data_IF_964332385717
#
_entry.id   IF_964332385717
#
_cell.length_a   1.000
_cell.length_b   1.000
_cell.length_c   1.000
_cell.angle_alpha   90.00
_cell.angle_beta   90.00
_cell.angle_gamma   90.00
#
_symmetry.space_group_name_H-M   'P 1'
#
loop_
_entity.id
_entity.type
_entity.pdbx_description
1 polymer ?
#
# COMPACT_ATOMS: atom_id res chain seq x y z
N UNK A 1 18.48 -18.84 3.42
CA UNK A 1 17.59 -17.76 3.30
C UNK A 1 17.28 -17.30 2.18
N UNK A 2 16.42 -17.03 1.50
CA UNK A 2 15.72 -16.61 0.35
C UNK A 2 15.84 -15.29 0.10
N UNK A 3 16.07 -14.20 1.29
CA UNK A 3 15.85 -12.77 1.51
C UNK A 3 16.66 -12.28 -0.02
N UNK A 4 18.28 -13.03 -0.08
CA UNK A 4 18.80 -12.40 -0.73
C UNK A 4 18.21 -12.17 -2.57
N UNK A 5 17.14 -13.21 -2.68
CA UNK A 5 16.23 -13.20 -4.00
C UNK A 5 15.17 -11.88 -4.12
N UNK A 6 14.85 -11.30 -2.76
CA UNK A 6 13.62 -10.16 -2.92
C UNK A 6 14.92 -8.67 -2.62
N UNK A 7 15.90 -8.56 -2.03
CA UNK A 7 16.57 -7.63 -1.99
C UNK A 7 17.16 -6.95 -3.36
N UNK A 8 16.86 -6.14 -4.18
CA UNK A 8 17.60 -6.34 -5.49
C UNK A 8 18.92 -5.87 -5.67
N UNK A 9 19.50 -5.13 -4.52
CA UNK A 9 21.00 -4.71 -4.64
C UNK A 9 22.05 -5.54 -3.79
N UNK A 10 21.33 -6.92 -3.52
CA UNK A 10 21.89 -7.83 -2.58
C UNK A 10 23.36 -7.83 -3.43
N UNK A 11 23.32 -8.68 -4.76
CA UNK A 11 24.56 -9.15 -5.51
C UNK A 11 26.06 -7.62 -5.48
N UNK A 12 24.94 -6.77 -5.29
CA UNK A 12 26.30 -5.50 -4.92
C UNK A 12 26.46 -4.92 -3.69
N UNK A 13 26.39 -5.54 -3.17
CA UNK A 13 26.86 -5.74 -1.19
C UNK A 13 27.83 -6.51 -1.39
N UNK A 14 29.14 -5.50 -0.08
CA UNK A 14 30.54 -6.29 0.33
C UNK A 14 30.32 -7.71 1.52
N UNK A 15 30.34 -8.63 1.32
CA UNK A 15 30.36 -10.18 2.28
C UNK A 15 30.05 -9.04 3.54
N UNK A 16 30.34 -8.06 4.07
CA UNK A 16 30.55 -7.62 5.44
C UNK A 16 29.06 -7.06 5.49
N UNK A 17 28.58 -5.86 4.52
CA UNK A 17 27.60 -5.73 4.52
C UNK A 17 26.05 -6.86 4.60
N UNK A 18 26.65 -7.74 3.47
CA UNK A 18 25.86 -9.00 3.65
C UNK A 18 25.63 -9.71 4.71
N UNK A 19 26.60 -9.74 5.48
CA UNK A 19 26.39 -10.71 6.98
C UNK A 19 25.78 -9.65 7.89
N UNK A 20 26.03 -8.54 7.82
CA UNK A 20 25.58 -7.26 8.56
C UNK A 20 23.99 -7.66 8.82
N UNK A 21 23.44 -7.55 7.33
CA UNK A 21 22.03 -7.57 7.01
C UNK A 21 21.50 -9.02 7.16
N UNK A 22 22.40 -9.77 7.53
CA UNK A 22 21.50 -11.42 7.70
C UNK A 22 21.89 -11.70 8.87
N UNK A 23 22.92 -11.34 9.75
CA UNK A 23 22.75 -11.00 11.49
C UNK A 23 21.47 -10.47 12.14
N UNK A 24 21.07 -9.39 11.17
CA UNK A 24 19.80 -8.73 12.37
C UNK A 24 18.83 -8.42 11.72
N UNK A 25 18.43 -9.38 10.42
CA UNK A 25 16.85 -9.57 9.80
C UNK A 25 16.27 -10.24 10.51
N UNK A 26 15.11 -9.93 11.06
CA UNK A 26 14.14 -10.29 11.08
C UNK A 26 12.82 -11.13 10.65
N UNK A 27 11.94 -12.26 10.79
CA UNK A 27 11.38 -12.74 9.92
C UNK A 27 10.32 -12.67 10.72
N UNK A 28 9.02 -12.16 10.66
CA UNK A 28 7.45 -12.08 10.78
C UNK A 28 6.38 -12.43 10.38
N UNK A 29 5.57 -13.30 10.83
CA UNK A 29 4.26 -13.18 10.61
C UNK A 29 3.49 -12.39 11.46
N UNK A 30 2.27 -11.75 10.71
CA UNK A 30 0.91 -10.95 10.42
C UNK A 30 -0.12 -10.91 10.28
N UNK A 31 -1.07 -11.48 11.14
CA UNK A 31 -1.89 -11.26 10.91
C UNK A 31 -2.96 -9.98 10.07
N UNK A 32 -3.51 -10.71 9.20
CA UNK A 32 -4.79 -9.43 9.02
C UNK A 32 -5.40 -8.02 9.74
N UNK A 33 -5.50 -7.45 9.46
CA UNK A 33 -6.01 -5.94 10.14
C UNK A 33 -4.66 -5.72 11.30
N UNK A 34 -3.84 -5.83 11.42
CA UNK A 34 -2.56 -5.51 12.21
C UNK A 34 -1.99 -3.92 11.80
N UNK A 35 -1.61 -2.94 12.90
CA UNK A 35 -1.45 -1.79 12.75
C UNK A 35 0.07 -2.17 12.91
N UNK A 36 1.19 -2.13 11.77
CA UNK A 36 2.26 -2.49 11.53
C UNK A 36 2.97 -1.48 12.42
N UNK A 37 3.22 0.51 11.84
CA UNK A 37 3.43 1.26 12.42
C UNK A 37 2.52 2.20 12.30
N UNK A 38 2.27 3.23 13.08
CA UNK A 38 1.84 4.26 13.31
C UNK A 38 2.18 5.70 13.47
N UNK A 39 2.81 6.78 12.83
CA UNK A 39 3.35 7.51 12.48
C UNK A 39 4.67 7.86 12.92
N UNK A 40 5.36 8.81 13.39
CA UNK A 40 6.56 9.30 13.77
C UNK A 40 7.47 8.79 14.84
N UNK A 41 6.37 7.95 15.80
CA UNK A 41 7.07 7.67 17.22
C UNK A 41 7.74 6.00 16.97
N UNK A 42 7.47 5.13 16.63
CA UNK A 42 7.14 3.88 15.96
C UNK A 42 8.13 3.34 14.78
N UNK A 43 9.86 3.32 14.94
CA UNK A 43 10.72 3.14 13.68
C UNK A 43 10.90 1.15 13.98
N UNK A 44 10.06 0.84 12.76
CA UNK A 44 9.98 -0.56 12.98
C UNK A 44 10.86 -1.23 12.13
N UNK A 45 11.76 -0.62 11.37
CA UNK A 45 12.60 -0.44 10.26
C UNK A 45 12.49 -0.79 8.84
N UNK A 46 13.13 -0.93 7.68
CA UNK A 46 12.25 -1.33 6.56
C UNK A 46 11.96 -2.58 6.45
N UNK A 47 10.75 -2.60 6.16
CA UNK A 47 9.61 -4.06 5.98
C UNK A 47 9.85 -4.37 4.29
N UNK A 48 10.32 -5.67 3.84
CA UNK A 48 9.89 -6.45 2.73
C UNK A 48 8.87 -7.09 2.69
N UNK A 49 7.61 -7.08 1.85
CA UNK A 49 7.40 -8.04 2.29
C UNK A 49 7.71 -9.40 1.31
N UNK A 50 7.63 -10.55 2.00
CA UNK A 50 7.68 -12.00 1.63
C UNK A 50 6.14 -12.81 0.66
N UNK A 51 5.17 -12.20 1.73
CA UNK A 51 3.86 -12.77 1.09
C UNK A 51 2.94 -12.11 1.83
N UNK A 52 1.78 -12.00 1.03
CA UNK A 52 0.73 -11.05 1.34
C UNK A 52 0.17 -9.88 1.09
N UNK A 53 -0.01 -8.57 2.08
CA UNK A 53 -0.91 -7.48 1.26
C UNK A 53 -0.48 -6.30 2.61
N UNK A 54 0.08 -4.99 2.52
CA UNK A 54 0.09 -3.70 3.40
C UNK A 54 -0.29 -3.15 2.65
N UNK A 55 -1.15 -2.41 3.11
CA UNK A 55 -1.88 -1.06 2.97
C UNK A 55 -0.79 0.15 3.94
N UNK A 56 -0.66 1.35 2.77
CA UNK A 56 -0.27 2.51 3.42
C UNK A 56 -1.09 3.90 3.18
N UNK A 57 -1.61 4.50 4.67
CA UNK A 57 -2.52 4.90 4.76
C UNK A 57 -2.32 6.38 5.70
N UNK A 58 -3.26 7.72 5.43
CA UNK A 58 -3.25 8.37 6.17
C UNK A 58 -4.46 8.77 7.00
N UNK A 59 -4.79 9.50 7.97
CA UNK A 59 -5.54 9.46 8.92
C UNK A 59 -6.00 10.94 9.16
N UNK A 60 -6.82 11.32 9.04
CA UNK A 60 -7.34 12.96 9.28
C UNK A 60 -7.85 13.27 10.57
N UNK A 61 -7.72 14.52 11.08
CA UNK A 61 -8.63 14.77 12.18
C UNK A 61 -9.78 13.93 13.04
N UNK A 62 -10.49 14.18 11.41
CA UNK A 62 -11.97 13.36 11.33
C UNK A 62 -12.26 12.14 11.42
N UNK A 63 -10.94 11.70 11.64
CA UNK A 63 -10.82 10.01 11.12
C UNK A 63 -10.80 8.93 10.08
N UNK A 64 -11.04 9.96 9.55
CA UNK A 64 -11.01 9.11 8.38
C UNK A 64 -9.85 9.15 7.20
N UNK A 65 -9.66 7.78 6.55
CA UNK A 65 -8.34 7.30 6.20
C UNK A 65 -8.76 7.55 4.23
N UNK A 66 -7.31 7.51 3.80
CA UNK A 66 -7.45 7.50 2.53
C UNK A 66 -6.14 6.63 2.22
N UNK A 67 -6.21 5.81 1.26
CA UNK A 67 -4.81 4.87 1.02
C UNK A 67 -4.01 5.57 0.13
N UNK A 68 -2.76 5.62 0.78
CA UNK A 68 -1.76 6.57 -0.29
C UNK A 68 -1.42 5.12 -1.59
N UNK A 69 -1.11 4.04 -1.25
CA UNK A 69 -0.41 2.91 -1.75
C UNK A 69 -0.69 1.87 -1.39
N UNK A 70 -0.14 0.46 -1.54
CA UNK A 70 -0.51 -0.84 -1.70
C UNK A 70 0.80 -1.60 -1.47
N UNK A 71 1.37 -2.30 -1.15
CA UNK A 71 2.72 -2.89 -1.36
C UNK A 71 2.24 -4.67 -0.96
N UNK A 72 2.01 -5.06 -2.16
CA UNK A 72 2.83 -6.75 -2.46
C UNK A 72 3.41 -7.26 -2.07
N UNK A 73 4.07 -8.95 -2.83
CA UNK A 73 4.97 -9.92 -2.74
C UNK A 73 6.36 -9.02 -3.58
N UNK A 74 7.51 -8.95 -3.03
CA UNK A 74 8.36 -8.47 -3.29
C UNK A 74 8.57 -6.77 -2.68
N UNK A 75 7.42 -6.29 -2.71
CA UNK A 75 7.82 -4.78 -2.50
C UNK A 75 8.01 -4.60 -0.99
N UNK A 76 8.73 -3.17 -1.24
CA UNK A 76 9.55 -2.39 0.24
C UNK A 76 8.72 -1.19 0.87
N UNK A 77 8.42 -1.48 2.18
CA UNK A 77 8.09 -0.27 2.97
C UNK A 77 9.06 0.70 3.34
N UNK A 78 9.72 1.93 3.27
CA UNK A 78 10.76 2.88 3.36
C UNK A 78 9.97 3.57 4.51
N UNK A 79 8.87 3.76 4.53
CA UNK A 79 7.93 4.84 5.76
C UNK A 79 7.56 4.45 6.62
N UNK A 80 7.86 3.06 6.72
CA UNK A 80 7.96 2.00 8.31
C UNK A 80 9.10 2.55 9.13
N UNK A 81 10.62 2.78 8.01
CA UNK A 81 11.59 3.46 8.61
C UNK A 81 11.94 5.04 8.65
N UNK A 82 10.55 5.81 9.00
CA UNK A 82 10.96 7.22 8.65
C UNK A 82 11.48 8.07 9.32
N UNK A 83 12.23 6.84 10.94
CA UNK A 83 13.56 8.04 11.65
C UNK A 83 15.21 8.17 10.92
N UNK A 84 14.99 6.84 9.52
CA UNK A 84 16.23 7.19 8.88
C UNK A 84 15.84 8.76 7.99
N UNK A 85 14.59 8.99 7.97
CA UNK A 85 14.33 10.27 6.73
C UNK A 85 13.67 11.23 8.14
N UNK A 86 14.59 12.22 8.24
CA UNK A 86 14.84 13.34 9.35
C UNK A 86 13.73 14.22 8.22
N UNK A 87 13.69 14.52 7.13
CA UNK A 87 13.13 15.22 6.64
C UNK A 87 10.90 14.90 6.36
N UNK A 88 10.77 13.69 6.93
CA UNK A 88 9.22 13.67 6.42
C UNK A 88 8.69 14.04 7.64
N UNK A 89 7.96 14.63 7.62
CA UNK A 89 6.32 15.71 8.27
C UNK A 89 5.42 15.24 8.80
N UNK A 90 5.07 13.93 7.81
CA UNK A 90 3.78 13.55 7.58
C UNK A 90 3.58 12.44 8.37
N UNK A 91 2.22 11.60 9.10
CA UNK A 91 2.49 10.35 9.63
C UNK A 91 1.66 9.64 8.85
N UNK A 92 2.32 8.49 8.44
CA UNK A 92 1.96 7.44 8.28
C UNK A 92 1.63 6.03 8.74
N UNK A 93 0.68 5.24 8.18
CA UNK A 93 -0.09 4.44 9.00
C UNK A 93 0.19 3.06 8.16
N UNK A 94 0.83 2.13 8.66
CA UNK A 94 1.19 0.73 7.85
C UNK A 94 0.24 -0.19 8.78
N UNK A 95 -0.83 -0.97 7.87
CA UNK A 95 -1.59 -1.63 7.93
C UNK A 95 -1.81 -3.37 7.30
N UNK A 96 -1.40 -4.63 7.39
CA UNK A 96 -1.72 -5.60 7.10
C UNK A 96 -3.44 -5.86 6.44
N UNK A 97 -3.38 -5.97 5.19
CA UNK A 97 -4.84 -6.59 4.75
C UNK A 97 -5.21 -7.81 4.46
N UNK A 98 -4.04 -8.63 4.44
CA UNK A 98 -4.26 -9.95 4.52
C UNK A 98 -3.11 -10.53 5.45
N UNK A 99 -3.20 -12.24 6.01
CA UNK A 99 -2.08 -12.12 6.60
C UNK A 99 -1.10 -12.05 5.87
N UNK A 100 0.12 -11.67 6.23
CA UNK A 100 1.08 -11.07 5.55
C UNK A 100 2.91 -11.43 6.71
N UNK A 101 3.70 -12.08 5.83
CA UNK A 101 5.04 -12.54 6.21
C UNK A 101 6.24 -11.48 5.69
N UNK A 102 6.74 -11.14 6.56
CA UNK A 102 7.90 -9.79 6.39
C UNK A 102 9.30 -10.52 6.70
N UNK A 103 10.37 -9.39 6.33
CA UNK A 103 11.73 -9.27 6.61
C UNK A 103 11.79 -8.03 6.85
N UNK A 104 11.61 -7.54 8.10
CA UNK A 104 12.49 -6.41 8.68
C UNK A 104 13.76 -6.38 8.96
N UNK A 105 14.69 -4.92 8.27
CA UNK A 105 15.71 -4.88 8.60
C UNK A 105 15.63 -3.77 9.49
N UNK A 106 16.35 -3.60 10.68
CA UNK A 106 16.21 -2.81 11.79
C UNK A 106 16.89 -1.66 11.14
N UNK A 107 16.08 -0.16 11.46
CA UNK A 107 16.61 1.48 10.58
C UNK A 107 18.06 1.38 11.00
N UNK A 108 18.54 1.18 11.86
CA UNK A 108 20.20 1.93 12.10
C UNK A 108 20.81 0.77 11.05
N UNK A 109 20.60 -0.30 11.13
CA UNK A 109 21.34 -1.37 10.30
C UNK A 109 21.45 -0.87 8.88
N UNK A 110 20.14 -0.48 8.48
CA UNK A 110 19.71 0.11 7.02
C UNK A 110 20.74 1.43 6.72
N UNK A 111 20.23 2.17 7.84
CA UNK A 111 20.97 3.47 7.49
C UNK A 111 22.41 3.32 7.27
N UNK A 112 23.13 2.61 8.33
CA UNK A 112 24.71 1.94 8.34
C UNK A 112 24.85 1.99 6.75
N UNK A 113 24.50 0.81 6.13
CA UNK A 113 24.32 0.34 4.84
C UNK A 113 24.38 1.13 3.78
N UNK A 114 23.26 1.95 4.07
CA UNK A 114 22.92 3.15 2.55
C UNK A 114 24.09 4.03 2.81
N UNK A 115 24.93 4.76 4.44
CA UNK A 115 25.57 5.59 4.29
C UNK A 115 26.89 4.82 3.59
N UNK A 116 27.42 3.97 3.67
CA UNK A 116 28.58 3.10 3.28
C UNK A 116 28.11 1.95 1.86
N UNK A 117 27.10 2.17 0.95
CA UNK A 117 26.94 1.60 -0.28
C UNK A 117 26.11 2.57 -1.17
N UNK A 118 26.75 3.17 -2.22
CA UNK A 118 26.14 3.75 -3.23
C UNK A 118 24.80 2.92 -3.80
N UNK A 119 24.87 1.66 -4.34
CA UNK A 119 24.47 0.96 -4.81
C UNK A 119 22.56 0.80 -4.05
N UNK A 120 22.94 0.93 -2.78
CA UNK A 120 21.88 0.77 -1.42
C UNK A 120 21.48 2.51 -1.46
N UNK A 121 21.85 3.26 -1.68
CA UNK A 121 21.61 5.07 -1.67
C UNK A 121 20.72 5.11 -2.91
N UNK A 122 21.42 4.74 -3.87
CA UNK A 122 20.45 4.58 -4.78
C UNK A 122 19.32 4.04 -5.46
N UNK A 123 19.31 3.16 -5.09
CA UNK A 123 17.90 2.15 -4.46
C UNK A 123 17.11 2.39 -3.55
N UNK A 124 17.02 3.29 -2.60
CA UNK A 124 16.50 3.74 -1.74
C UNK A 124 16.22 5.59 -2.16
N UNK A 125 16.57 5.91 -3.00
CA UNK A 125 16.22 6.86 -4.00
C UNK A 125 15.30 6.63 -5.13
N UNK A 126 15.41 5.78 -5.57
CA UNK A 126 14.26 5.18 -6.56
C UNK A 126 13.20 4.47 -6.27
N UNK A 127 12.95 3.87 -4.58
CA UNK A 127 11.92 3.47 -3.43
C UNK A 127 11.14 4.73 -3.80
N UNK A 128 12.33 6.13 -3.41
CA UNK A 128 11.52 7.64 -2.72
C UNK A 128 10.91 8.14 -4.10
N UNK A 129 11.50 8.25 -5.08
CA UNK A 129 10.62 8.58 -6.23
C UNK A 129 9.54 7.66 -6.85
N UNK A 130 9.47 6.42 -6.27
CA UNK A 130 8.36 6.03 -6.66
C UNK A 130 7.26 6.31 -6.23
N UNK A 131 7.47 6.09 -4.75
CA UNK A 131 6.66 6.29 -3.53
C UNK A 131 5.90 8.31 -3.88
N UNK A 132 7.05 8.96 -4.15
CA UNK A 132 6.54 10.73 -4.66
C UNK A 132 5.41 10.20 -6.00
N UNK A 133 5.84 9.62 -6.82
CA UNK A 133 4.87 9.34 -8.03
C UNK A 133 3.38 8.93 -7.81
N UNK A 134 3.20 7.65 -6.65
CA UNK A 134 2.64 7.46 -6.15
C UNK A 134 1.57 8.48 -5.16
N UNK A 135 2.50 9.17 -4.48
CA UNK A 135 1.83 10.60 -4.26
C UNK A 135 0.73 11.43 -5.23
N UNK A 136 1.82 11.36 -6.44
CA UNK A 136 1.25 12.85 -7.00
C UNK A 136 0.34 12.76 -8.13
N UNK A 137 0.19 11.24 -8.25
CA UNK A 137 -0.98 10.50 -8.97
C UNK A 137 -2.34 10.64 -8.40
N UNK A 138 -1.89 9.83 -7.07
CA UNK A 138 -3.22 10.08 -6.01
C UNK A 138 -3.38 11.51 -5.62
N UNK A 139 -3.43 12.24 -5.58
CA UNK A 139 -3.32 13.58 -5.65
C UNK A 139 -4.15 14.38 -7.05
N UNK A 140 -3.43 14.01 -8.12
CA UNK A 140 -4.04 14.03 -9.69
C UNK A 140 -5.57 13.38 -9.59
N UNK A 141 -5.53 12.10 -9.01
CA UNK A 141 -7.09 11.40 -8.83
C UNK A 141 -8.09 12.12 -8.24
N UNK A 142 -7.75 12.93 -6.73
CA UNK A 142 -8.60 13.66 -6.25
C UNK A 142 -8.87 14.95 -6.56
N UNK A 143 -8.09 15.64 -7.42
CA UNK A 143 -8.05 16.86 -7.90
C UNK A 143 -9.32 17.05 -9.15
N UNK A 144 -8.67 15.84 -9.59
CA UNK A 144 -9.25 16.26 -11.48
C UNK A 144 -10.82 14.88 -11.49
N UNK A 145 -10.70 14.10 -11.33
CA UNK A 145 -11.30 12.67 -11.16
C UNK A 145 -12.83 13.13 -10.11
N UNK A 146 -14.16 13.15 -10.74
CA UNK A 146 -14.74 12.85 -10.17
C UNK A 146 -15.35 11.02 -8.93
N UNK A 147 -15.94 11.20 -8.16
CA UNK A 147 -15.98 10.16 -6.79
C UNK A 147 -16.57 8.63 -7.77
N UNK A 148 -17.37 8.84 -8.40
CA UNK A 148 -17.71 8.00 -9.34
C UNK A 148 -16.45 7.33 -10.13
N UNK A 149 -16.14 7.91 -10.62
CA UNK A 149 -14.79 7.55 -11.84
C UNK A 149 -13.68 6.89 -10.86
N UNK A 150 -13.22 7.43 -9.16
CA UNK A 150 -13.04 6.84 -8.58
C UNK A 150 -13.06 5.28 -7.96
N UNK A 151 -14.86 5.29 -7.86
CA UNK A 151 -15.08 4.16 -7.10
C UNK A 151 -14.95 3.32 -8.20
N UNK A 152 -15.14 3.66 -9.74
CA UNK A 152 -14.69 2.74 -10.84
C UNK A 152 -13.61 2.27 -10.89
N UNK A 153 -12.84 3.22 -11.30
CA UNK A 153 -11.37 2.21 -10.63
C UNK A 153 -10.72 1.95 -10.05
N UNK A 154 -11.18 1.84 -8.55
CA UNK A 154 -10.93 1.18 -7.45
C UNK A 154 -11.79 -0.62 -7.59
N UNK A 155 -12.98 -0.37 -7.93
CA UNK A 155 -13.66 -1.95 -7.73
C UNK A 155 -12.65 -2.51 -9.13
N UNK A 156 -11.92 -1.71 -10.21
CA UNK A 156 -11.62 -2.49 -11.27
C UNK A 156 -9.99 -3.20 -11.02
N UNK A 157 -9.66 -2.09 -9.88
CA UNK A 157 -7.96 -2.98 -9.00
C UNK A 157 -8.52 -3.67 -8.18
N UNK A 158 -9.45 -3.84 -7.42
CA UNK A 158 -9.76 -5.00 -6.37
C UNK A 158 -10.08 -6.06 -7.23
N UNK A 159 -10.98 -6.06 -8.29
CA UNK A 159 -11.33 -7.51 -8.99
C UNK A 159 -9.84 -7.79 -9.46
N UNK A 160 -8.34 -6.87 -10.05
CA UNK A 160 -7.54 -7.69 -10.81
C UNK A 160 -6.64 -8.25 -9.73
N UNK A 161 -6.69 -7.15 -7.95
CA UNK A 161 -6.02 -8.39 -7.35
C UNK A 161 -6.61 -9.57 -6.54
N UNK A 162 -8.08 -9.58 -6.48
CA UNK A 162 -8.35 -10.91 -6.38
C UNK A 162 -8.71 -11.84 -7.44
N UNK A 163 -8.36 -11.38 -8.54
CA UNK A 163 -8.48 -12.32 -9.78
C UNK A 163 -10.30 -12.77 -9.90
N UNK A 164 -11.25 -11.91 -9.72
CA UNK A 164 -12.29 -11.96 -9.81
C UNK A 164 -13.27 -10.60 -9.31
N UNK A 165 -14.26 -10.87 -10.32
CA UNK A 165 -15.32 -9.62 -10.34
C UNK A 165 -15.96 -9.37 -9.03
N UNK A 166 -16.20 -10.62 -8.45
CA UNK A 166 -16.71 -10.86 -7.24
C UNK A 166 -15.72 -10.37 -5.87
N UNK A 167 -16.42 -9.36 -5.74
CA UNK A 167 -15.34 -8.56 -4.50
C UNK A 167 -16.03 -8.84 -3.03
N UNK A 168 -15.50 -9.48 -2.07
CA UNK A 168 -15.61 -9.89 -0.95
C UNK A 168 -15.58 -8.23 0.09
N UNK A 169 -16.03 -7.05 0.01
CA UNK A 169 -16.01 -5.63 0.50
C UNK A 169 -17.33 -4.80 0.44
N UNK A 170 -16.48 -4.21 1.92
CA UNK A 170 -17.60 -3.50 2.77
C UNK A 170 -17.70 -2.09 1.56
N UNK A 171 -18.86 -1.24 1.94
CA UNK A 171 -18.64 0.08 1.51
C UNK A 171 -17.96 0.92 2.48
N UNK A 172 -18.02 0.30 3.58
CA UNK A 172 -16.41 1.10 4.53
C UNK A 172 -15.17 1.54 4.18
N UNK A 173 -14.72 -0.09 3.60
CA UNK A 173 -14.33 -0.49 3.11
C UNK A 173 -12.96 0.45 1.88
N UNK A 174 -14.33 0.38 1.31
CA UNK A 174 -14.07 1.12 -0.19
C UNK A 174 -13.99 2.94 0.27
N UNK A 175 -14.56 3.30 1.47
CA UNK A 175 -15.20 4.37 1.75
C UNK A 175 -13.46 4.50 2.55
N UNK A 176 -13.01 4.02 3.05
CA UNK A 176 -11.73 4.18 3.70
C UNK A 176 -10.42 4.60 2.80
N UNK A 177 -10.31 3.74 1.49
CA UNK A 177 -9.56 3.49 0.85
C UNK A 177 -9.54 5.00 -0.18
N UNK A 178 -10.81 5.95 -0.38
CA UNK A 178 -10.91 6.75 -1.34
C UNK A 178 -10.67 7.92 -0.58
N UNK A 179 -11.23 8.31 0.99
CA UNK A 179 -11.28 8.89 1.76
C UNK A 179 -12.31 9.58 1.42
N UNK A 180 -13.74 8.99 1.78
CA UNK A 180 -14.92 9.33 1.61
C UNK A 180 -15.27 8.78 2.34
N UNK A 181 -17.18 8.69 2.89
CA UNK A 181 -17.46 8.53 3.54
C UNK A 181 -18.66 7.46 3.02
N UNK A 182 -19.14 6.57 4.36
CA UNK A 182 -19.61 5.05 3.94
C UNK A 182 -20.73 5.48 2.67
N UNK A 183 -21.75 6.53 3.74
CA UNK A 183 -23.11 7.16 2.85
C UNK A 183 -22.79 7.40 1.54
N UNK A 184 -21.60 8.12 1.12
CA UNK A 184 -21.33 8.80 -0.17
C UNK A 184 -21.36 7.35 -1.27
N UNK A 185 -20.19 6.51 -0.38
CA UNK A 185 -20.27 5.19 -1.59
C UNK A 185 -21.39 4.40 -1.33
N UNK A 186 -22.55 4.36 -0.56
CA UNK A 186 -23.09 3.56 -0.81
C UNK A 186 -24.88 4.41 -1.66
N UNK A 187 -24.32 5.32 -1.65
CA UNK A 187 -25.22 6.32 -2.51
C UNK A 187 -24.81 6.01 -4.43
N UNK A 188 -23.22 5.79 -4.42
CA UNK A 188 -22.49 5.76 -5.69
C UNK A 188 -22.66 3.89 -6.32
N UNK A 189 -22.53 3.67 -4.95
CA UNK A 189 -22.92 1.65 -5.66
C UNK A 189 -24.65 1.73 -5.62
N UNK A 190 -25.60 2.21 -5.15
CA UNK A 190 -26.87 2.00 -5.81
C UNK A 190 -27.13 2.70 -6.97
N UNK A 191 -26.29 4.37 -7.27
CA UNK A 191 -26.42 4.34 -8.62
C UNK A 191 -25.87 3.44 -9.24
N UNK A 192 -25.03 2.77 -9.42
CA UNK A 192 -24.08 1.78 -10.36
C UNK A 192 -24.93 0.61 -10.44
N UNK A 193 -25.21 -0.30 -9.32
CA UNK A 193 -26.46 -1.18 -9.48
C UNK A 193 -27.71 -1.11 -10.18
N UNK A 194 -28.27 0.18 -10.56
CA UNK A 194 -29.76 1.02 -11.26
C UNK A 194 -29.40 1.00 -12.93
N UNK A 195 -28.07 1.08 -12.87
CA UNK A 195 -27.48 1.64 -14.17
C UNK A 195 -27.04 -0.24 -14.85
N UNK A 196 -26.98 -1.08 -13.77
CA UNK A 196 -27.08 -2.75 -14.30
C UNK A 196 -25.29 -2.40 -14.57
N UNK A 197 -24.22 -1.68 -13.61
CA UNK A 197 -22.90 -1.68 -13.46
C UNK A 197 -22.34 -3.25 -12.38
N UNK A 198 -22.85 -2.92 -11.47
CA UNK A 198 -23.06 -3.93 -10.61
C UNK A 198 -24.07 -4.18 -9.98
N UNK A 199 -23.99 -5.54 -9.00
CA UNK A 199 -25.15 -5.93 -8.01
C UNK A 199 -24.33 -6.41 -6.93
N UNK A 200 -25.44 -5.63 -5.75
CA UNK A 200 -25.23 -5.28 -4.72
C UNK A 200 -25.58 -6.57 -3.59
N UNK A 201 -25.04 -7.18 -2.73
CA UNK A 201 -25.34 -8.21 -1.63
C UNK A 201 -24.61 -8.09 -0.51
N UNK A 202 -25.08 -8.54 0.90
CA UNK A 202 -24.63 -8.11 2.08
C UNK A 202 -22.69 -8.29 2.38
N UNK A 203 -22.09 -7.44 2.12
CA UNK A 203 -20.93 -7.35 1.88
C UNK A 203 -20.34 -8.00 0.78
N UNK A 204 -20.38 -8.10 -0.27
CA UNK A 204 -20.39 -8.73 -1.47
C UNK A 204 -20.65 -6.92 -2.55
N UNK A 205 -20.25 -6.73 -3.33
CA UNK A 205 -19.81 -5.67 -4.87
C UNK A 205 -19.43 -6.83 -5.85
N UNK A 206 -20.54 -7.56 -7.00
CA UNK A 206 -20.61 -7.87 -8.03
C UNK A 206 -19.98 -7.20 -8.98
N UNK A 207 -19.55 -6.88 -9.98
CA UNK A 207 -18.77 -6.58 -11.04
C UNK A 207 -19.90 -7.47 -12.47
N UNK A 208 -21.16 -6.99 -12.50
CA UNK A 208 -21.75 -7.12 -13.94
C UNK A 208 -21.20 -7.03 -15.57
N UNK A 209 -21.08 -5.67 -15.34
CA UNK A 209 -20.49 -4.74 -16.78
C UNK A 209 -19.25 -4.00 -16.67
N UNK A 210 -18.36 -4.78 -16.65
CA UNK A 210 -16.75 -4.50 -17.11
C UNK A 210 -16.66 -3.49 -18.14
N UNK A 211 -17.18 -3.73 -19.23
CA UNK A 211 -16.91 -2.59 -20.02
C UNK A 211 -17.39 -1.30 -19.90
N UNK A 212 -18.83 -0.77 -18.71
CA UNK A 212 -19.43 0.66 -18.39
C UNK A 212 -18.77 0.93 -17.54
N UNK A 213 -17.89 -0.16 -16.83
CA UNK A 213 -16.90 0.51 -15.17
C UNK A 213 -15.59 1.01 -16.30
N UNK A 214 -15.21 -0.36 -17.34
CA UNK A 214 -13.91 0.53 -17.48
C UNK A 214 -13.96 2.12 -18.23
N UNK A 215 -14.96 2.26 -19.26
CA UNK A 215 -15.65 3.58 -19.53
C UNK A 215 -15.94 4.88 -18.91
N UNK A 216 -16.63 4.29 -17.60
CA UNK A 216 -16.67 5.33 -16.60
C UNK A 216 -14.89 6.12 -15.91
N UNK A 217 -14.57 4.80 -15.73
CA UNK A 217 -13.09 5.15 -15.15
C UNK A 217 -12.44 6.03 -15.77
N UNK A 218 -12.19 5.85 -17.01
CA UNK A 218 -11.65 6.89 -18.31
C UNK A 218 -12.22 7.73 -18.53
N UNK A 219 -13.40 8.29 -18.62
CA UNK A 219 -13.77 9.37 -18.79
C UNK A 219 -13.08 10.90 -17.69
#
# INVERSE_FOLDING_TARGET
>A
MDFQNYFPVWSKLTAAQQNLISGHLMSRTISKGTVIHNGSMDCTGLLLVRSGQLRAYILSDEGREITIYRLFDRDMCLFSASCIMRSIQFEITIETEKDTKLWIIPADIYQSIMAGSAPVANYTNELMATRFSDVMWLIEQIMWKSLDKRVAAFLLEEASIEGTGKLKITHEYIANHLGSHREVITRMLRYFQNEGIVKLSRGVVEITDTEKLEELSDQ
#
